data_IF_486303304524
#
_entry.id   IF_486303304524
#
_cell.length_a   1.000
_cell.length_b   1.000
_cell.length_c   1.000
_cell.angle_alpha   90.00
_cell.angle_beta   90.00
_cell.angle_gamma   90.00
#
_symmetry.space_group_name_H-M   'P 1'
#
loop_
_entity.id
_entity.type
_entity.pdbx_description
1 polymer ?
#
# COMPACT_ATOMS: atom_id res chain seq x y z
N UNK A 1 -17.36 -1.67 13.92
CA UNK A 1 -16.64 -0.88 12.55
C UNK A 1 -17.45 -0.82 10.90
N UNK A 2 -17.46 -2.78 10.85
CA UNK A 2 -17.91 -3.15 9.31
C UNK A 2 -19.24 -2.50 9.34
N UNK A 3 -20.26 -2.76 10.18
CA UNK A 3 -21.30 -2.20 9.74
C UNK A 3 -21.77 -0.91 9.06
N UNK A 4 -21.26 -0.19 10.08
CA UNK A 4 -21.10 1.77 9.26
C UNK A 4 -20.23 1.75 8.16
N UNK A 5 -19.42 0.90 7.65
CA UNK A 5 -19.03 0.91 6.20
C UNK A 5 -20.02 -0.32 5.17
N UNK A 6 -20.80 -0.92 5.62
CA UNK A 6 -21.31 -1.67 4.85
C UNK A 6 -22.66 -0.51 4.44
N UNK A 7 -22.77 0.02 5.35
CA UNK A 7 -24.29 0.77 5.17
C UNK A 7 -24.09 2.02 4.54
N UNK A 8 -22.79 2.75 4.80
CA UNK A 8 -22.14 3.56 3.92
C UNK A 8 -22.60 3.21 2.74
N UNK A 9 -22.34 2.33 1.78
CA UNK A 9 -22.37 1.78 0.33
C UNK A 9 -23.93 2.15 -0.09
N UNK A 10 -24.93 2.16 0.52
CA UNK A 10 -25.91 2.97 -0.01
C UNK A 10 -26.28 4.37 0.02
N UNK A 11 -25.27 5.19 0.72
CA UNK A 11 -24.96 6.32 0.62
C UNK A 11 -25.64 6.78 -1.16
N UNK A 12 -26.21 7.87 -0.88
CA UNK A 12 -26.16 8.57 -2.21
C UNK A 12 -25.08 10.22 -1.51
N UNK A 13 -24.28 10.53 -2.88
CA UNK A 13 -23.54 11.57 -2.05
C UNK A 13 -24.01 12.63 -2.56
N UNK A 14 -23.86 14.13 -1.50
CA UNK A 14 -24.30 15.23 -2.17
C UNK A 14 -23.92 15.40 -3.53
N UNK A 15 -24.58 16.44 -4.49
CA UNK A 15 -24.61 16.58 -5.56
C UNK A 15 -23.52 15.04 -6.68
N UNK A 16 -24.28 14.22 -6.16
CA UNK A 16 -23.91 13.28 -7.26
C UNK A 16 -25.87 12.83 -7.61
N UNK A 17 -26.76 12.76 -8.20
CA UNK A 17 -28.51 13.26 -7.74
C UNK A 17 -28.75 11.80 -8.39
N UNK A 18 -27.87 10.66 -8.85
CA UNK A 18 -28.70 9.37 -8.66
C UNK A 18 -28.02 7.73 -8.63
N UNK A 19 -26.68 8.34 -8.18
CA UNK A 19 -26.36 6.85 -7.94
C UNK A 19 -25.70 6.43 -6.41
N UNK A 20 -25.61 5.40 -5.79
CA UNK A 20 -25.34 5.02 -4.86
C UNK A 20 -23.60 5.06 -4.79
N UNK A 21 -23.03 5.18 -3.31
CA UNK A 21 -21.97 4.60 -3.52
C UNK A 21 -21.26 3.89 -4.03
N UNK A 22 -21.84 2.34 -3.80
CA UNK A 22 -21.82 1.40 -4.47
C UNK A 22 -21.57 0.93 -6.02
N UNK A 23 -22.98 1.81 -6.48
CA UNK A 23 -22.73 1.86 -8.19
C UNK A 23 -21.46 2.48 -8.55
N UNK A 24 -21.10 3.65 -7.76
CA UNK A 24 -20.33 4.91 -8.29
C UNK A 24 -19.06 3.72 -8.34
N UNK A 25 -18.51 3.37 -7.07
CA UNK A 25 -17.67 1.96 -6.63
C UNK A 25 -17.38 1.06 -7.93
N UNK A 26 -18.51 0.65 -8.54
CA UNK A 26 -18.38 -0.26 -9.40
C UNK A 26 -17.78 0.58 -10.85
N UNK A 27 -17.92 1.76 -11.18
CA UNK A 27 -17.78 2.51 -12.32
C UNK A 27 -16.64 3.01 -11.80
N UNK A 28 -15.75 2.91 -10.93
CA UNK A 28 -14.57 3.38 -10.41
C UNK A 28 -13.91 2.47 -10.64
N UNK A 29 -14.48 0.82 -10.40
CA UNK A 29 -13.71 -0.69 -10.60
C UNK A 29 -13.39 -0.73 -11.92
N UNK A 30 -14.01 -0.02 -12.85
CA UNK A 30 -13.69 -0.49 -14.46
C UNK A 30 -12.96 0.77 -14.75
N UNK A 31 -13.02 1.75 -14.58
CA UNK A 31 -11.67 3.16 -14.68
C UNK A 31 -10.66 3.10 -14.05
N UNK A 32 -10.43 2.24 -13.04
CA UNK A 32 -8.96 1.83 -12.44
C UNK A 32 -8.07 1.14 -13.14
N UNK A 33 -6.73 1.43 -13.26
CA UNK A 33 -5.59 0.81 -14.13
C UNK A 33 -5.44 -0.43 -13.57
N UNK A 34 -5.37 -1.67 -14.29
CA UNK A 34 -5.60 -3.14 -14.29
C UNK A 34 -4.34 -3.23 -13.22
N UNK A 35 -4.50 -3.91 -12.28
CA UNK A 35 -3.64 -4.33 -11.28
C UNK A 35 -2.30 -5.21 -11.52
N UNK A 36 -0.95 -4.86 -11.80
CA UNK A 36 -0.17 -5.71 -11.76
C UNK A 36 -0.47 -7.24 -11.21
N UNK A 37 -0.33 -7.99 -12.31
CA UNK A 37 -0.36 -9.39 -11.87
C UNK A 37 0.38 -10.34 -10.97
N UNK A 38 2.06 -9.19 -10.84
CA UNK A 38 3.32 -9.49 -9.89
C UNK A 38 2.80 -8.96 -8.25
N UNK A 39 3.17 -9.46 -7.41
CA UNK A 39 3.51 -8.91 -6.09
C UNK A 39 4.16 -7.52 -5.70
N UNK A 40 3.30 -6.79 -5.35
CA UNK A 40 4.06 -5.84 -4.79
C UNK A 40 4.53 -6.14 -3.99
N UNK A 41 6.24 -6.08 -4.13
CA UNK A 41 7.31 -6.46 -2.88
C UNK A 41 7.39 -4.46 -2.68
N UNK A 42 7.01 -4.25 -1.31
CA UNK A 42 7.50 -2.72 -0.52
C UNK A 42 8.61 -2.63 -0.79
N UNK A 43 9.76 -4.07 -0.60
CA UNK A 43 11.49 -3.84 -0.10
C UNK A 43 12.08 -2.94 -0.93
N UNK A 44 13.11 -2.28 -0.42
CA UNK A 44 13.80 -1.90 -1.40
C UNK A 44 15.09 -2.55 -1.02
N UNK A 45 15.30 -3.42 -2.15
CA UNK A 45 16.95 -3.97 -1.72
C UNK A 45 18.03 -2.98 -2.49
N UNK A 46 18.87 -2.99 -1.86
CA UNK A 46 20.26 -2.65 -2.10
C UNK A 46 21.36 -3.15 -1.72
N UNK A 47 22.37 -3.50 -2.98
CA UNK A 47 23.67 -4.25 -2.24
C UNK A 47 24.48 -2.95 -1.54
N UNK A 48 25.31 -3.30 -0.13
CA UNK A 48 25.78 -2.66 0.60
C UNK A 48 27.05 -3.25 1.25
N UNK A 49 28.03 -2.96 1.37
CA UNK A 49 29.21 -3.37 2.19
C UNK A 49 28.84 -2.92 3.72
N UNK A 50 29.13 -3.70 5.05
CA UNK A 50 29.10 -3.69 6.08
C UNK A 50 30.60 -3.15 6.58
N UNK A 51 30.74 -2.02 7.89
CA UNK A 51 31.84 -1.18 7.98
C UNK A 51 32.64 -2.23 9.06
N UNK A 52 33.53 -1.99 9.39
CA UNK A 52 34.29 -2.91 10.37
C UNK A 52 33.92 -2.41 11.61
N UNK A 53 32.20 -1.71 12.27
CA UNK A 53 31.76 -1.99 13.12
C UNK A 53 30.47 -2.83 13.15
N UNK A 54 30.34 -3.70 11.89
CA UNK A 54 29.44 -4.53 11.67
C UNK A 54 28.25 -3.78 11.65
N UNK A 55 28.23 -2.55 11.10
CA UNK A 55 26.65 -1.48 10.47
C UNK A 55 26.84 -1.34 8.92
N UNK A 56 25.48 -1.52 8.04
CA UNK A 56 25.34 -1.37 7.08
C UNK A 56 24.67 -0.10 7.27
N UNK A 57 25.30 0.95 6.25
CA UNK A 57 24.70 1.96 5.46
C UNK A 57 23.42 2.19 4.68
N UNK A 58 21.80 1.95 4.90
CA UNK A 58 20.62 2.29 4.51
C UNK A 58 20.03 3.23 4.25
N UNK A 59 20.08 4.31 3.52
CA UNK A 59 19.08 5.37 3.64
C UNK A 59 20.13 6.26 4.12
N UNK A 60 19.44 7.16 5.38
CA UNK A 60 19.82 7.78 6.45
C UNK A 60 20.23 7.10 7.75
N UNK A 61 19.80 5.65 7.25
CA UNK A 61 19.85 4.75 8.76
C UNK A 61 21.49 3.84 9.22
N UNK A 62 21.41 3.43 10.09
CA UNK A 62 22.88 2.28 9.86
C UNK A 62 22.33 1.21 10.83
N UNK A 63 22.16 0.12 10.17
CA UNK A 63 21.56 -0.91 10.39
C UNK A 63 22.50 -1.85 10.99
N UNK A 64 22.64 -2.84 12.00
CA UNK A 64 23.81 -3.77 12.82
C UNK A 64 23.20 -4.82 11.95
N UNK A 65 24.16 -5.54 11.31
CA UNK A 65 24.44 -7.04 10.84
C UNK A 65 25.07 -7.78 11.89
N UNK A 66 24.47 -9.11 11.42
CA UNK A 66 24.96 -10.06 12.64
C UNK A 66 26.72 -10.60 12.23
N UNK A 67 27.39 -11.18 13.16
CA UNK A 67 28.31 -11.70 12.86
C UNK A 67 29.04 -13.19 13.49
N UNK A 68 29.49 -14.07 12.78
CA UNK A 68 29.83 -15.17 13.35
C UNK A 68 30.96 -15.58 14.08
N UNK A 69 30.91 -15.41 15.55
CA UNK A 69 31.81 -15.98 16.60
C UNK A 69 32.94 -16.95 16.34
#
# INVERSE_FOLDING_TARGET
>A
MRDCCQSDLDRILRGKCSLSKKQWLTEDRIAAIALPDDTFDYRKTTSTIASSESLVRYDTNDYSVPVSF
#
